data_IF_558852514565
#
_entry.id   IF_558852514565
#
_cell.length_a   1.000
_cell.length_b   1.000
_cell.length_c   1.000
_cell.angle_alpha   90.00
_cell.angle_beta   90.00
_cell.angle_gamma   90.00
#
_symmetry.space_group_name_H-M   'P 1'
#
loop_
_entity.id
_entity.type
_entity.pdbx_description
1 polymer ?
#
# COMPACT_ATOMS: atom_id res chain seq x y z
N UNK A 1 -21.07 -0.02 -1.25
CA UNK A 1 -19.79 0.47 -0.59
C UNK A 1 -19.83 1.92 -0.23
N UNK A 2 -20.04 2.30 -0.86
CA UNK A 2 -19.69 4.14 -1.19
C UNK A 2 -21.05 4.96 -1.36
N UNK A 3 -22.00 4.67 -1.47
CA UNK A 3 -23.60 5.28 -1.55
C UNK A 3 -23.36 6.25 -2.56
N UNK A 4 -22.52 6.11 -4.05
CA UNK A 4 -22.52 6.97 -4.61
C UNK A 4 -21.66 8.10 -4.61
N UNK A 5 -20.66 8.24 -3.66
CA UNK A 5 -19.80 9.26 -3.20
C UNK A 5 -18.16 8.54 -3.90
N UNK A 6 -17.25 9.27 -4.02
CA UNK A 6 -16.28 8.98 -4.48
C UNK A 6 -15.30 9.25 -3.52
N UNK A 7 -14.27 8.97 -3.36
CA UNK A 7 -13.10 9.14 -2.59
C UNK A 7 -11.82 10.15 -3.42
N UNK A 8 -11.47 10.78 -2.13
CA UNK A 8 -10.26 11.39 -2.24
C UNK A 8 -8.67 11.52 -2.15
N UNK A 9 -8.49 10.46 -1.50
CA UNK A 9 -7.28 9.09 -1.56
C UNK A 9 -7.86 7.77 -1.62
N UNK A 10 -6.47 6.84 -2.27
CA UNK A 10 -6.75 6.01 -1.54
C UNK A 10 -5.70 5.24 -0.56
N UNK A 11 -5.62 4.98 0.55
CA UNK A 11 -4.28 4.09 0.78
C UNK A 11 -4.59 2.97 1.29
N UNK A 12 -4.00 1.87 0.97
CA UNK A 12 -4.36 0.18 0.97
C UNK A 12 -3.14 -0.59 1.16
N UNK A 13 -3.47 -1.68 1.96
CA UNK A 13 -2.43 -2.92 2.37
C UNK A 13 -2.69 -4.25 1.67
N UNK A 14 -3.41 -4.52 0.72
CA UNK A 14 -3.51 -5.77 -0.24
C UNK A 14 -3.00 -6.78 0.16
N UNK A 15 -3.02 -8.12 0.14
CA UNK A 15 -2.38 -9.35 0.55
C UNK A 15 -0.91 -9.56 -0.49
N UNK A 16 0.05 -9.63 -0.48
CA UNK A 16 1.59 -9.64 -0.84
C UNK A 16 2.11 -10.82 -1.00
N UNK A 17 1.05 -12.01 -1.69
CA UNK A 17 1.10 -13.38 -2.49
C UNK A 17 2.71 -13.72 -1.48
N UNK A 18 3.01 -13.26 -0.74
CA UNK A 18 4.08 -14.01 0.37
C UNK A 18 3.90 -15.78 0.92
N UNK A 19 2.86 -16.37 0.88
CA UNK A 19 2.20 -17.32 1.73
C UNK A 19 2.59 -17.29 3.36
N UNK A 20 2.25 -15.74 4.30
CA UNK A 20 2.56 -15.17 5.04
C UNK A 20 1.71 -16.34 6.06
N UNK A 21 2.54 -17.06 7.10
CA UNK A 21 2.64 -17.90 8.27
C UNK A 21 2.48 -17.18 9.27
N UNK A 22 1.71 -16.57 10.46
CA UNK A 22 2.05 -16.11 11.41
C UNK A 22 2.97 -16.78 12.05
N UNK A 23 3.92 -15.84 13.11
CA UNK A 23 4.58 -17.09 13.89
C UNK A 23 4.61 -16.82 15.48
N UNK A 24 2.81 -16.62 15.62
CA UNK A 24 2.40 -17.15 17.45
C UNK A 24 1.21 -18.43 16.86
N UNK A 25 0.98 -18.79 18.57
CA UNK A 25 0.79 -20.30 18.37
C UNK A 25 -0.87 -19.73 17.26
N UNK A 26 -1.22 -18.99 17.18
CA UNK A 26 -3.00 -19.10 15.99
C UNK A 26 -2.73 -19.21 14.61
N UNK A 27 -1.34 -19.34 14.13
CA UNK A 27 -0.59 -19.50 13.17
C UNK A 27 -1.43 -18.67 11.97
N UNK A 28 -1.99 -17.14 12.18
CA UNK A 28 -3.14 -16.73 11.26
C UNK A 28 -2.35 -16.77 9.72
N UNK A 29 -3.00 -17.04 9.43
CA UNK A 29 -2.90 -16.99 7.77
C UNK A 29 -3.57 -15.68 7.02
N UNK A 30 -3.19 -15.08 6.01
CA UNK A 30 -3.97 -13.99 5.51
C UNK A 30 -4.60 -14.72 3.98
N UNK A 31 -6.17 -14.50 3.81
CA UNK A 31 -6.19 -14.74 2.78
C UNK A 31 -6.03 -14.48 1.26
N UNK A 32 -5.73 -15.41 0.31
CA UNK A 32 -5.66 -15.21 -1.21
C UNK A 32 -4.06 -14.54 -1.07
N UNK A 33 -2.74 -15.08 -0.05
CA UNK A 33 -1.71 -14.94 -0.06
C UNK A 33 -0.94 -16.07 -1.00
N UNK A 34 -1.77 -16.80 -1.39
CA UNK A 34 -0.87 -17.64 -2.13
C UNK A 34 -1.41 -18.05 -3.70
N UNK A 35 -0.85 -16.88 -4.46
CA UNK A 35 -1.78 -17.75 -6.05
C UNK A 35 -0.15 -17.51 -6.61
N UNK A 36 -0.44 -18.27 -8.21
CA UNK A 36 0.50 -18.08 -9.53
C UNK A 36 0.45 -16.67 -9.51
N UNK A 37 1.59 -16.56 -10.17
CA UNK A 37 1.95 -15.06 -10.95
C UNK A 37 1.20 -14.01 -11.90
N UNK A 38 0.65 -15.48 -12.38
CA UNK A 38 -0.69 -14.31 -13.56
C UNK A 38 -2.12 -14.19 -13.01
N UNK A 39 -2.60 -15.18 -12.31
CA UNK A 39 -3.49 -15.23 -10.89
C UNK A 39 -3.45 -14.46 -10.32
N UNK A 40 -2.79 -13.75 -9.30
CA UNK A 40 -2.35 -12.69 -8.33
C UNK A 40 -2.47 -10.87 -9.15
N UNK A 41 -1.65 -10.84 -10.33
CA UNK A 41 -1.50 -9.69 -11.25
C UNK A 41 -3.31 -9.89 -11.56
N UNK A 42 -4.07 -10.41 -11.94
CA UNK A 42 -5.55 -10.22 -13.01
C UNK A 42 -6.08 -10.06 -11.40
N UNK A 43 -6.09 -10.65 -10.18
CA UNK A 43 -6.86 -10.17 -8.69
C UNK A 43 -6.18 -8.96 -8.38
N UNK A 44 -5.24 -8.59 -8.16
CA UNK A 44 -4.56 -7.05 -8.11
C UNK A 44 -5.02 -6.09 -9.30
N UNK A 45 -5.30 -6.11 -10.42
CA UNK A 45 -5.44 -5.49 -11.79
C UNK A 45 -7.14 -5.43 -11.50
N UNK A 46 -7.94 -6.41 -10.97
CA UNK A 46 -9.17 -6.22 -10.57
C UNK A 46 -9.63 -5.29 -9.31
N UNK A 47 -8.99 -5.44 -8.70
CA UNK A 47 -8.82 -4.74 -6.94
C UNK A 47 -8.58 -3.23 -7.66
N UNK A 48 -7.78 -2.74 -8.05
CA UNK A 48 -7.59 -1.67 -8.47
C UNK A 48 -8.46 -0.97 -9.63
N UNK A 49 -8.76 -1.58 -10.58
CA UNK A 49 -9.88 -1.20 -11.34
C UNK A 49 -11.47 -0.99 -10.27
N UNK A 50 -11.69 -1.27 -9.95
CA UNK A 50 -12.73 -0.69 -8.80
C UNK A 50 -12.39 -0.19 -7.89
N UNK A 51 -11.21 0.16 -7.46
CA UNK A 51 -10.92 1.48 -6.44
C UNK A 51 -10.78 2.55 -6.97
N UNK A 52 -9.97 2.26 -8.44
CA UNK A 52 -10.03 4.10 -9.18
C UNK A 52 -11.65 4.11 -9.49
N UNK A 53 -12.29 3.20 -9.84
CA UNK A 53 -13.96 3.96 -10.39
C UNK A 53 -14.62 4.50 -9.18
N UNK A 54 -13.86 4.02 -7.67
CA UNK A 54 -14.65 4.85 -7.03
C UNK A 54 -14.03 6.16 -6.53
N UNK A 55 -12.54 6.58 -6.93
CA UNK A 55 -12.15 7.75 -6.79
C UNK A 55 -12.64 8.83 -7.49
N UNK A 56 -11.91 9.90 -7.23
CA UNK A 56 -12.26 11.40 -7.29
C UNK A 56 -11.00 11.41 -9.32
N UNK A 57 -10.99 12.28 -10.06
CA UNK A 57 -10.19 12.59 -10.46
C UNK A 57 -9.35 13.02 -10.03
N UNK A 58 -7.87 12.95 -10.29
CA UNK A 58 -6.60 14.12 -9.04
C UNK A 58 -6.30 12.90 -8.00
N UNK A 59 -7.68 12.20 -7.66
CA UNK A 59 -7.23 11.57 -6.59
C UNK A 59 -5.78 10.46 -5.90
N UNK A 60 -5.39 10.91 -4.63
CA UNK A 60 -4.38 9.93 -4.82
C UNK A 60 -3.82 8.52 -4.62
N UNK A 61 -3.14 8.00 -4.74
CA UNK A 61 -3.24 6.45 -3.98
C UNK A 61 -1.82 5.82 -3.45
N UNK A 62 -1.80 5.02 -2.51
CA UNK A 62 -0.62 4.69 -2.04
C UNK A 62 -0.92 3.22 -1.30
N UNK A 63 -0.34 2.44 -2.20
CA UNK A 63 -0.23 1.00 -2.21
C UNK A 63 1.06 0.19 -1.64
N UNK A 64 0.52 -0.30 -0.49
CA UNK A 64 1.51 -1.28 -0.09
C UNK A 64 2.05 -2.66 -0.80
N UNK A 65 3.47 -3.00 -0.50
CA UNK A 65 3.49 -4.26 -1.15
C UNK A 65 4.67 -4.56 -0.79
N UNK A 66 5.05 -6.24 -0.90
CA UNK A 66 6.19 -6.50 -1.07
C UNK A 66 7.12 -5.92 -2.30
N UNK A 67 8.92 -5.83 -1.62
CA UNK A 67 8.86 -5.86 -2.85
C UNK A 67 9.59 -7.18 -3.90
N UNK A 68 9.29 -7.98 -3.26
CA UNK A 68 8.72 -9.69 -4.31
C UNK A 68 8.42 -9.35 -5.21
N UNK A 69 7.00 -8.65 -4.86
CA UNK A 69 5.97 -8.71 -5.61
C UNK A 69 6.03 -7.87 -6.76
N UNK A 70 6.81 -6.64 -6.57
CA UNK A 70 6.99 -5.30 -7.27
C UNK A 70 6.17 -5.15 -8.79
N UNK A 71 6.73 -6.22 -9.98
CA UNK A 71 6.42 -6.48 -10.72
C UNK A 71 4.53 -6.45 -10.96
N UNK A 72 4.47 -7.34 -10.27
CA UNK A 72 2.76 -7.44 -10.32
C UNK A 72 1.88 -6.29 -10.22
N UNK A 73 2.44 -5.82 -8.63
CA UNK A 73 1.94 -4.80 -8.31
C UNK A 73 1.82 -3.39 -9.17
N UNK A 74 3.08 -3.40 -9.69
CA UNK A 74 3.48 -1.91 -10.75
C UNK A 74 2.37 -2.00 -11.62
N UNK A 75 2.64 -3.34 -12.31
CA UNK A 75 1.92 -3.65 -14.00
C UNK A 75 0.38 -3.42 -13.45
N UNK A 76 -0.11 -4.47 -12.18
CA UNK A 76 -1.60 -3.89 -12.43
C UNK A 76 -2.33 -2.50 -11.80
N UNK A 77 -1.21 -2.25 -11.14
CA UNK A 77 -1.73 -0.39 -10.79
C UNK A 77 -2.38 0.36 -12.17
N UNK A 78 -0.78 -0.04 -12.69
CA UNK A 78 -1.02 0.70 -14.34
C UNK A 78 -1.91 0.35 -14.98
N UNK A 79 -1.90 -0.86 -14.87
CA UNK A 79 -2.68 -1.72 -16.13
C UNK A 79 -4.85 -1.35 -15.25
N UNK A 80 -4.62 -1.10 -14.55
CA UNK A 80 -5.82 -0.60 -13.95
C UNK A 80 -5.85 0.84 -14.39
N UNK A 81 -5.79 1.92 -14.87
CA UNK A 81 -5.35 3.15 -15.25
C UNK A 81 -4.74 4.15 -14.10
N UNK A 82 -4.04 3.89 -13.07
CA UNK A 82 -3.31 4.52 -12.17
C UNK A 82 -1.89 5.21 -13.00
N UNK A 83 -2.08 6.72 -12.75
CA UNK A 83 -0.57 6.89 -12.94
C UNK A 83 0.48 6.59 -11.79
N UNK A 84 1.31 5.90 -12.15
CA UNK A 84 2.43 5.84 -11.73
C UNK A 84 3.63 6.39 -11.13
N UNK A 85 3.74 7.21 -10.42
CA UNK A 85 4.85 8.33 -10.30
C UNK A 85 5.91 7.82 -9.44
N UNK A 86 5.89 7.20 -8.69
CA UNK A 86 6.75 7.42 -7.40
C UNK A 86 6.95 6.17 -6.95
N UNK A 87 8.09 5.62 -5.92
CA UNK A 87 7.97 4.13 -4.88
C UNK A 87 8.29 4.92 -3.82
N UNK A 88 7.50 5.13 -2.60
CA UNK A 88 8.25 5.02 -1.73
C UNK A 88 8.60 4.08 -0.51
N UNK A 89 9.55 4.59 -0.22
CA UNK A 89 10.59 3.65 1.17
C UNK A 89 9.78 3.14 2.18
N UNK A 90 9.13 2.72 3.06
CA UNK A 90 9.18 2.55 4.57
C UNK A 90 10.24 1.99 5.04
N UNK A 91 11.78 2.70 5.21
CA UNK A 91 12.77 2.01 6.29
C UNK A 91 12.37 1.42 7.86
N UNK A 92 12.39 0.98 8.07
CA UNK A 92 11.93 0.43 9.70
C UNK A 92 13.29 0.27 10.19
N UNK A 93 13.06 0.62 11.54
CA UNK A 93 14.36 0.37 12.29
C UNK A 93 15.06 -0.88 12.99
N UNK A 94 14.81 -1.77 12.36
CA UNK A 94 15.56 -3.10 11.93
C UNK A 94 15.36 -4.49 11.26
N UNK A 95 15.95 -4.95 10.44
CA UNK A 95 16.02 -5.71 9.46
C UNK A 95 15.04 -7.02 10.04
N UNK A 96 14.32 -7.95 9.12
CA UNK A 96 13.64 -8.34 9.35
C UNK A 96 14.74 -10.05 8.65
N UNK A 97 15.27 -10.69 9.95
CA UNK A 97 16.13 -11.99 9.83
C UNK A 97 15.33 -13.38 8.95
N UNK A 98 16.17 -13.43 7.76
CA UNK A 98 15.53 -14.77 6.62
C UNK A 98 16.86 -15.37 6.24
N UNK A 99 16.67 -15.89 4.94
CA UNK A 99 17.35 -16.76 4.30
C UNK A 99 17.96 -16.10 3.26
N UNK A 100 17.78 -15.43 2.98
CA UNK A 100 18.28 -14.33 1.66
C UNK A 100 19.82 -13.91 1.97
N UNK A 101 20.49 -13.29 0.94
CA UNK A 101 21.88 -12.73 1.53
C UNK A 101 22.07 -11.27 2.24
N UNK A 102 20.82 -10.82 1.43
CA UNK A 102 20.52 -9.07 1.94
C UNK A 102 19.38 -9.36 2.67
N UNK A 103 19.32 -8.90 4.43
CA UNK A 103 18.07 -8.66 5.24
C UNK A 103 16.95 -7.73 4.77
N UNK A 104 16.07 -7.54 4.26
CA UNK A 104 14.93 -6.81 4.44
C UNK A 104 14.52 -6.23 5.63
N UNK A 105 14.58 -4.42 5.44
CA UNK A 105 14.97 -3.57 6.04
C UNK A 105 13.34 -2.61 5.72
N UNK A 106 12.84 -3.04 4.61
CA UNK A 106 11.81 -1.63 4.30
C UNK A 106 11.37 -2.72 3.89
N UNK A 107 9.82 -2.12 3.50
CA UNK A 107 8.45 -2.53 2.35
C UNK A 107 8.40 -1.46 1.59
N UNK A 108 7.71 -1.32 0.53
CA UNK A 108 7.50 -0.37 -0.93
C UNK A 108 6.14 0.11 -0.30
N UNK A 109 5.84 1.50 -1.24
CA UNK A 109 4.72 1.63 -1.36
C UNK A 109 4.55 2.46 -2.69
N UNK A 110 3.83 1.99 -3.18
CA UNK A 110 3.66 2.35 -4.78
C UNK A 110 2.67 4.14 -4.50
N UNK A 111 3.51 5.24 -4.91
CA UNK A 111 2.88 6.30 -5.08
C UNK A 111 2.38 7.24 -6.64
N UNK A 112 1.26 6.79 -6.38
CA UNK A 112 0.69 7.43 -7.79
C UNK A 112 -1.15 8.43 -7.54
N UNK A 113 -1.58 8.50 -8.79
CA UNK A 113 -3.15 9.21 -8.96
C UNK A 113 -3.35 8.27 -9.98
N UNK A 114 -5.28 8.66 -9.64
CA UNK A 114 -6.15 8.87 -10.57
C UNK A 114 -6.06 9.90 -11.21
N UNK A 115 -5.50 9.61 -13.41
CA UNK A 115 -5.67 11.20 -14.21
C UNK A 115 -6.55 12.15 -13.53
N UNK A 116 -6.03 13.10 -13.99
CA UNK A 116 -6.93 14.62 -13.28
C UNK A 116 -5.87 15.46 -12.48
N UNK A 117 -6.43 16.57 -12.06
CA UNK A 117 -5.97 17.36 -11.75
C UNK A 117 -5.64 16.81 -10.08
N UNK A 118 -4.52 16.71 -10.00
CA UNK A 118 -3.72 16.30 -8.44
C UNK A 118 -2.92 17.71 -7.59
N UNK A 119 -3.38 17.14 -5.93
CA UNK A 119 -3.05 18.02 -5.14
C UNK A 119 -2.34 17.38 -4.16
N UNK A 120 -1.42 18.10 -3.79
CA UNK A 120 -0.34 17.30 -2.74
C UNK A 120 -0.49 18.82 -1.81
N UNK A 121 -0.78 18.59 -0.31
CA UNK A 121 -0.68 19.06 0.54
C UNK A 121 0.97 19.54 1.24
N UNK A 122 1.47 18.22 1.44
CA UNK A 122 2.82 18.29 2.09
C UNK A 122 3.56 19.13 1.48
N UNK A 123 4.70 19.46 2.62
CA UNK A 123 5.73 20.01 2.20
C UNK A 123 7.23 19.88 0.82
N UNK A 124 7.79 20.66 0.04
CA UNK A 124 8.42 20.09 -0.72
C UNK A 124 9.91 19.51 -0.26
N UNK A 125 10.08 19.55 1.12
CA UNK A 125 10.96 18.79 1.83
C UNK A 125 10.80 17.26 1.84
N UNK A 126 9.80 17.26 2.20
CA UNK A 126 9.21 15.46 2.32
C UNK A 126 10.11 14.36 0.93
N UNK A 127 10.98 13.32 1.30
CA UNK A 127 11.53 12.76 1.00
C UNK A 127 10.69 10.90 0.21
N UNK A 128 11.46 10.32 -0.05
CA UNK A 128 10.80 9.01 -0.77
C UNK A 128 10.80 8.05 0.54
N UNK A 129 12.19 8.50 1.34
CA UNK A 129 12.68 7.41 2.02
C UNK A 129 11.77 7.75 3.69
N UNK A 130 10.72 7.21 3.99
CA UNK A 130 10.10 7.57 5.75
C UNK A 130 10.37 6.15 6.75
N UNK A 131 10.46 7.06 7.19
CA UNK A 131 11.48 6.44 8.56
C UNK A 131 10.64 6.44 9.65
N UNK A 132 9.55 5.00 10.02
CA UNK A 132 8.71 4.92 10.99
C UNK A 132 9.48 3.41 11.45
N UNK A 133 8.95 3.15 12.86
CA UNK A 133 9.46 2.02 13.51
C UNK A 133 8.23 1.21 13.41
N UNK A 134 8.51 -0.28 13.21
CA UNK A 134 7.60 -1.09 13.13
C UNK A 134 6.74 -1.78 14.46
N UNK A 135 5.45 -1.74 15.02
CA UNK A 135 4.78 -1.80 15.62
C UNK A 135 5.49 -3.19 16.49
N UNK A 136 5.61 -3.06 17.87
CA UNK A 136 6.34 -4.07 18.81
C UNK A 136 5.79 -4.96 18.34
N UNK A 137 4.32 -5.29 19.14
CA UNK A 137 3.30 -6.08 19.01
C UNK A 137 2.05 -5.28 18.87
N UNK A 138 1.58 -6.35 17.88
CA UNK A 138 -0.04 -6.14 17.82
C UNK A 138 -0.89 -7.63 18.31
N UNK A 139 -1.71 -7.81 18.97
CA UNK A 139 -2.51 -8.54 19.12
C UNK A 139 -3.59 -8.80 18.51
N UNK A 140 -3.85 -7.53 17.70
CA UNK A 140 -5.23 -7.73 16.74
C UNK A 140 -4.73 -7.70 15.58
N UNK A 141 -3.55 -7.57 15.01
CA UNK A 141 -3.09 -8.27 13.48
C UNK A 141 -1.74 -8.57 13.06
N UNK A 142 -0.98 -8.95 13.03
CA UNK A 142 0.43 -9.42 12.80
C UNK A 142 0.89 -8.91 11.99
N UNK A 143 0.16 -7.87 11.06
CA UNK A 143 1.22 -7.14 10.01
C UNK A 143 0.23 -5.80 9.76
N UNK A 144 0.29 -5.17 10.97
CA UNK A 144 -0.18 -3.48 11.22
C UNK A 144 0.62 -2.86 10.94
N UNK A 145 0.83 -2.01 10.05
CA UNK A 145 1.16 -0.42 9.50
C UNK A 145 1.51 0.07 10.70
N UNK A 146 2.75 0.84 10.74
CA UNK A 146 2.62 2.14 11.75
C UNK A 146 1.43 3.07 11.94
N UNK A 147 1.12 3.48 12.40
CA UNK A 147 -0.46 4.65 12.32
C UNK A 147 -0.02 6.34 11.72
N UNK A 148 1.78 6.56 12.48
CA UNK A 148 2.05 7.68 11.98
C UNK A 148 2.19 7.90 10.52
N UNK A 149 2.61 6.48 9.69
CA UNK A 149 3.04 5.97 8.17
C UNK A 149 1.99 6.20 7.60
N UNK A 150 0.75 5.92 8.18
CA UNK A 150 -0.85 5.86 7.15
C UNK A 150 -1.05 7.68 7.63
N UNK A 151 -0.90 8.21 8.95
CA UNK A 151 -1.21 9.24 8.94
C UNK A 151 -0.75 10.49 8.45
N UNK A 152 0.77 9.75 7.79
CA UNK A 152 1.55 11.61 7.19
C UNK A 152 0.98 11.11 5.41
N UNK A 153 0.66 10.26 4.75
CA UNK A 153 0.19 10.02 3.65
C UNK A 153 -0.91 10.97 3.73
N UNK A 154 -1.99 10.32 4.40
CA UNK A 154 -3.71 11.27 4.76
C UNK A 154 -3.40 12.72 4.88
N UNK A 155 -2.26 13.24 6.02
CA UNK A 155 -2.01 14.49 5.48
C UNK A 155 -1.25 14.87 4.38
N UNK A 156 -0.13 14.60 3.68
CA UNK A 156 -0.09 15.01 2.51
C UNK A 156 -0.68 15.01 1.12
N UNK A 157 -2.25 13.95 1.39
CA UNK A 157 -2.77 13.92 0.13
C UNK A 157 -4.54 14.16 0.40
N UNK A 158 -4.76 14.41 1.47
CA UNK A 158 -6.26 14.89 1.96
C UNK A 158 -6.06 15.79 2.54
N UNK A 159 -7.95 16.83 2.99
CA UNK A 159 -8.11 17.38 3.71
C UNK A 159 -9.21 17.47 5.24
N UNK A 160 -9.66 17.72 6.00
CA UNK A 160 -10.25 17.78 6.78
C UNK A 160 -11.74 17.32 6.11
N UNK A 161 -12.67 16.33 6.00
CA UNK A 161 -13.80 15.88 5.65
C UNK A 161 -13.18 14.73 4.11
N UNK A 162 -12.60 15.00 3.77
CA UNK A 162 -12.08 14.30 2.42
C UNK A 162 -12.26 12.41 2.55
N UNK A 163 -12.77 11.96 1.75
CA UNK A 163 -13.19 10.34 2.03
C UNK A 163 -11.70 9.77 1.49
N UNK A 164 -11.17 9.42 2.42
CA UNK A 164 -10.18 8.09 2.01
C UNK A 164 -10.82 6.84 2.14
N UNK A 165 -10.42 5.95 1.23
CA UNK A 165 -10.94 4.50 0.84
C UNK A 165 -9.56 3.60 1.25
N UNK A 166 -9.72 2.72 2.09
CA UNK A 166 -9.03 1.51 2.47
C UNK A 166 -9.52 0.10 1.65
#
# INVERSE_FOLDING_TARGET
LMGGKKADMMFTDPPYNVDYVGKTADALKIPNDKMDSDAFRAFLTRAFSRAIECAKPGAAAYVCHAPTEGYNFRGAFVDAGWLLKQCIIWEKQHFVMGRQDYQWQHEQILYGWKPGTHHFYGGRNLTTIWKFDRPSASREHPTMKPVALVALAVQNSSKGEDIVLD
#
